data_IF_974942610846
#
_entry.id   IF_974942610846
#
_cell.length_a   1.000
_cell.length_b   1.000
_cell.length_c   1.000
_cell.angle_alpha   90.00
_cell.angle_beta   90.00
_cell.angle_gamma   90.00
#
_symmetry.space_group_name_H-M   'P 1'
#
loop_
_entity.id
_entity.type
_entity.pdbx_description
1 polymer ?
#
# COMPACT_ATOMS: atom_id res chain seq x y z
N UNK A 1 -16.13 1.05 -23.49
CA UNK A 1 -15.90 2.24 -23.44
C UNK A 1 -16.52 3.26 -22.27
N UNK A 2 -17.67 3.56 -22.21
CA UNK A 2 -18.61 4.04 -21.48
C UNK A 2 -19.05 3.40 -19.81
N UNK A 3 -19.10 2.28 -19.96
CA UNK A 3 -19.19 1.60 -19.19
C UNK A 3 -18.04 1.41 -18.47
N UNK A 4 -17.00 1.25 -19.03
CA UNK A 4 -15.80 0.75 -18.29
C UNK A 4 -15.06 2.08 -17.33
N UNK A 5 -15.38 3.32 -18.41
CA UNK A 5 -15.07 4.89 -17.52
C UNK A 5 -16.39 4.88 -16.27
N UNK A 6 -17.57 4.55 -16.28
CA UNK A 6 -18.52 5.07 -15.51
C UNK A 6 -17.76 3.93 -14.00
N UNK A 7 -17.67 2.87 -14.34
CA UNK A 7 -16.79 1.78 -13.32
C UNK A 7 -16.19 2.55 -12.66
N UNK A 8 -14.71 2.53 -13.28
CA UNK A 8 -13.83 3.20 -12.95
C UNK A 8 -13.49 4.28 -12.24
N UNK A 9 -15.25 5.23 -12.46
CA UNK A 9 -15.00 6.96 -11.46
C UNK A 9 -15.97 6.25 -10.07
N UNK A 10 -16.80 5.24 -10.35
CA UNK A 10 -17.46 4.49 -9.11
C UNK A 10 -16.26 3.63 -8.39
N UNK A 11 -16.01 3.44 -8.52
CA UNK A 11 -14.84 2.38 -8.46
C UNK A 11 -13.80 3.79 -7.74
N UNK A 12 -13.00 4.64 -8.01
CA UNK A 12 -12.26 5.77 -7.50
C UNK A 12 -13.54 6.45 -6.39
N UNK A 13 -14.30 6.69 -6.65
CA UNK A 13 -15.62 7.68 -5.21
C UNK A 13 -15.43 6.24 -4.00
N UNK A 14 -16.01 5.59 -4.61
CA UNK A 14 -16.01 4.25 -3.41
C UNK A 14 -14.42 4.57 -2.34
N UNK A 15 -14.15 4.27 -3.06
CA UNK A 15 -12.21 4.47 -2.81
C UNK A 15 -12.07 5.74 -1.63
N UNK A 16 -12.40 6.89 -2.66
CA UNK A 16 -12.24 8.14 -2.11
C UNK A 16 -12.93 8.07 -0.86
N UNK A 17 -14.03 7.62 -0.33
CA UNK A 17 -15.06 7.77 0.27
C UNK A 17 -14.58 7.05 1.73
N UNK A 18 -13.86 5.79 1.67
CA UNK A 18 -13.42 4.57 2.27
C UNK A 18 -12.20 5.02 2.90
N UNK A 19 -11.27 5.80 1.88
CA UNK A 19 -9.83 6.54 2.03
C UNK A 19 -9.00 6.64 3.51
N UNK A 20 -10.51 7.23 4.70
CA UNK A 20 -10.19 7.88 5.72
C UNK A 20 -9.85 6.97 7.01
N UNK A 21 -10.39 5.41 6.29
CA UNK A 21 -10.30 4.42 7.10
C UNK A 21 -9.27 4.50 8.12
N UNK A 22 -8.94 3.32 9.63
CA UNK A 22 -8.01 3.26 10.22
C UNK A 22 -6.84 1.89 9.70
N UNK A 23 -7.54 1.44 9.14
CA UNK A 23 -7.06 -0.06 8.26
C UNK A 23 -5.03 0.14 8.11
N UNK A 24 -4.58 -0.99 8.35
CA UNK A 24 -3.47 -1.16 7.65
C UNK A 24 -3.10 -0.77 6.09
N UNK A 25 -1.84 0.01 5.84
CA UNK A 25 -1.38 -0.22 4.36
C UNK A 25 -1.30 -1.35 4.04
N UNK A 26 -2.00 -1.24 2.55
CA UNK A 26 -2.28 -1.93 1.75
C UNK A 26 -3.99 -2.16 1.84
N UNK A 27 -4.81 -2.12 2.72
CA UNK A 27 -5.95 -2.26 2.80
C UNK A 27 -6.90 -1.99 1.73
N UNK A 28 -6.50 -0.41 1.34
CA UNK A 28 -7.25 0.04 -0.02
C UNK A 28 -6.72 -0.83 -1.26
N UNK A 29 -5.62 -1.15 -0.86
CA UNK A 29 -5.05 -1.99 -2.54
C UNK A 29 -5.77 -2.47 -2.56
N UNK A 30 -6.25 -3.60 -1.86
CA UNK A 30 -6.58 -4.69 -1.76
C UNK A 30 -8.34 -5.20 -2.01
N UNK A 31 -9.13 -3.76 -1.48
CA UNK A 31 -10.13 -3.46 -1.91
C UNK A 31 -10.42 -2.79 -3.22
N UNK A 32 -9.21 -2.44 -4.20
CA UNK A 32 -9.48 -1.89 -5.12
C UNK A 32 -8.93 -3.26 -5.90
N UNK A 33 -8.43 -4.23 -5.67
CA UNK A 33 -7.93 -5.59 -6.80
C UNK A 33 -9.95 -5.88 -6.10
N UNK A 34 -10.45 -6.08 -5.68
CA UNK A 34 -11.82 -6.59 -5.12
C UNK A 34 -12.64 -6.25 -6.25
N UNK A 35 -12.62 -4.72 -6.17
CA UNK A 35 -13.81 -4.23 -6.75
C UNK A 35 -13.50 -4.27 -8.55
N UNK A 36 -12.42 -4.00 -8.44
CA UNK A 36 -11.75 -3.81 -9.85
C UNK A 36 -11.97 -5.39 -10.87
N UNK A 37 -11.60 -6.37 -10.15
CA UNK A 37 -11.77 -7.58 -10.32
C UNK A 37 -13.59 -8.00 -10.66
N UNK A 38 -13.98 -7.69 -9.64
CA UNK A 38 -15.46 -8.20 -9.72
C UNK A 38 -16.54 -7.45 -10.50
N UNK A 39 -16.06 -6.08 -10.92
CA UNK A 39 -16.27 -5.33 -12.61
C UNK A 39 -15.75 -5.37 -13.57
N UNK A 40 -14.44 -6.47 -13.38
CA UNK A 40 -14.03 -7.39 -14.87
C UNK A 40 -14.59 -8.54 -15.04
N UNK A 41 -15.47 -9.19 -14.31
CA UNK A 41 -15.66 -10.07 -14.26
C UNK A 41 -17.33 -9.77 -14.74
N UNK A 42 -17.83 -9.27 -14.06
CA UNK A 42 -19.29 -8.27 -14.65
C UNK A 42 -19.38 -8.11 -16.32
N UNK A 43 -18.65 -7.42 -16.76
CA UNK A 43 -17.76 -6.42 -17.85
C UNK A 43 -17.53 -7.43 -19.05
N UNK A 44 -17.22 -8.76 -18.50
CA UNK A 44 -17.17 -9.81 -19.87
C UNK A 44 -18.26 -10.45 -20.13
N UNK A 45 -19.32 -10.55 -19.00
CA UNK A 45 -19.96 -11.70 -19.22
C UNK A 45 -21.41 -10.68 -20.48
N UNK A 46 -21.18 -9.31 -20.14
CA UNK A 46 -22.05 -8.54 -21.30
C UNK A 46 -21.16 -8.42 -22.53
N UNK A 47 -19.63 -8.77 -22.65
CA UNK A 47 -19.72 -8.38 -23.88
C UNK A 47 -19.24 -9.61 -24.29
N UNK A 48 -20.02 -9.86 -25.80
CA UNK A 48 -20.52 -10.89 -26.60
C UNK A 48 -19.00 -11.44 -27.02
N UNK A 49 -18.19 -12.31 -26.78
CA UNK A 49 -17.20 -12.82 -26.65
C UNK A 49 -17.08 -14.08 -27.23
N UNK A 50 -15.92 -14.37 -27.84
CA UNK A 50 -16.16 -16.26 -28.33
C UNK A 50 -15.52 -16.70 -27.09
N UNK A 51 -15.95 -17.34 -26.77
CA UNK A 51 -15.57 -18.49 -25.60
C UNK A 51 -14.10 -18.99 -25.73
N UNK A 52 -13.59 -19.49 -25.03
CA UNK A 52 -12.94 -20.79 -25.06
C UNK A 52 -12.97 -22.38 -24.13
N UNK A 53 -12.80 -23.00 -25.03
CA UNK A 53 -13.07 -23.90 -24.12
C UNK A 53 -11.67 -24.59 -22.95
N UNK A 54 -11.95 -24.41 -21.60
CA UNK A 54 -11.30 -25.11 -21.08
C UNK A 54 -12.11 -25.97 -20.22
N UNK A 55 -11.29 -27.68 -20.27
CA UNK A 55 -11.62 -28.60 -19.29
C UNK A 55 -13.14 -28.73 -19.23
N UNK A 56 -14.34 -28.61 -20.41
CA UNK A 56 -14.97 -29.16 -21.03
C UNK A 56 -16.27 -27.55 -20.06
N UNK A 57 -15.70 -26.81 -20.26
CA UNK A 57 -16.53 -25.42 -19.72
C UNK A 57 -15.91 -24.15 -20.78
N UNK A 58 -16.77 -23.58 -21.46
CA UNK A 58 -16.46 -22.27 -22.42
C UNK A 58 -16.73 -21.40 -21.06
N UNK A 59 -15.16 -20.83 -20.55
CA UNK A 59 -14.42 -20.00 -19.84
C UNK A 59 -14.02 -18.92 -20.19
N UNK A 60 -13.89 -18.01 -20.22
CA UNK A 60 -12.81 -16.79 -20.75
C UNK A 60 -11.36 -16.78 -19.86
N UNK A 61 -10.21 -16.53 -20.95
CA UNK A 61 -9.22 -16.01 -20.33
C UNK A 61 -8.98 -15.01 -19.25
N UNK A 62 -10.21 -13.67 -19.99
CA UNK A 62 -10.25 -12.80 -18.68
C UNK A 62 -10.87 -13.17 -17.58
N UNK A 63 -11.98 -13.90 -17.59
CA UNK A 63 -12.86 -14.33 -16.14
C UNK A 63 -11.92 -14.98 -15.40
N UNK A 64 -10.85 -15.95 -15.79
CA UNK A 64 -9.98 -16.49 -15.16
C UNK A 64 -8.66 -15.41 -14.00
N UNK A 65 -8.19 -14.56 -14.72
CA UNK A 65 -7.28 -13.25 -14.41
C UNK A 65 -8.35 -12.28 -13.26
N UNK A 66 -9.38 -12.47 -13.77
CA UNK A 66 -10.71 -11.42 -12.86
C UNK A 66 -10.71 -12.24 -11.53
N UNK A 67 -10.81 -13.76 -11.59
CA UNK A 67 -11.19 -14.36 -10.24
C UNK A 67 -9.88 -14.37 -9.62
N UNK A 68 -8.69 -14.13 -10.08
CA UNK A 68 -7.28 -14.71 -9.32
C UNK A 68 -7.09 -13.38 -8.75
N UNK A 69 -7.46 -12.25 -9.85
CA UNK A 69 -7.40 -10.89 -9.02
C UNK A 69 -8.41 -10.34 -7.57
N UNK A 70 -9.69 -11.53 -8.10
CA UNK A 70 -10.54 -11.47 -6.78
C UNK A 70 -10.04 -11.89 -5.52
N UNK A 71 -9.89 -13.14 -5.86
CA UNK A 71 -8.98 -13.71 -4.65
C UNK A 71 -7.85 -13.22 -3.84
N UNK A 72 -6.93 -12.82 -4.70
CA UNK A 72 -5.87 -11.96 -3.99
C UNK A 72 -6.08 -10.57 -2.95
N UNK A 73 -7.24 -9.59 -3.86
CA UNK A 73 -7.84 -8.82 -3.12
C UNK A 73 -8.33 -8.90 -1.60
N UNK A 74 -9.13 -10.33 -2.08
CA UNK A 74 -9.73 -10.64 -0.65
C UNK A 74 -8.91 -11.27 0.43
N UNK A 75 -7.34 -12.06 -0.51
CA UNK A 75 -6.86 -12.47 0.88
C UNK A 75 -5.95 -11.28 1.80
N UNK A 76 -5.71 -9.74 0.58
CA UNK A 76 -5.13 -8.65 1.25
C UNK A 76 -6.10 -7.98 1.94
N UNK A 77 -7.28 -8.21 1.99
CA UNK A 77 -8.23 -7.36 3.07
C UNK A 77 -8.41 -8.32 4.02
N UNK A 78 -8.38 -9.46 4.43
CA UNK A 78 -8.41 -10.44 5.09
C UNK A 78 -6.87 -9.87 6.37
N UNK A 79 -6.15 -10.15 5.28
CA UNK A 79 -4.50 -10.08 6.39
C UNK A 79 -4.78 -8.10 6.28
N UNK A 80 -5.26 -7.06 5.74
CA UNK A 80 -4.59 -5.66 6.30
C UNK A 80 -6.16 -5.35 6.86
N UNK A 81 -6.95 -6.11 7.17
CA UNK A 81 -8.21 -5.89 8.13
C UNK A 81 -7.65 -5.16 9.54
N UNK A 82 -6.70 -5.38 10.05
CA UNK A 82 -6.62 -4.82 11.55
C UNK A 82 -6.07 -3.37 11.24
N UNK A 83 -6.64 -2.54 12.14
CA UNK A 83 -6.06 -1.24 12.59
C UNK A 83 -5.16 -0.96 12.82
N UNK A 84 -4.52 0.33 12.37
CA UNK A 84 -3.30 0.82 12.81
C UNK A 84 -3.44 1.24 14.25
N UNK A 85 -2.28 1.36 14.99
CA UNK A 85 -2.03 1.82 16.40
C UNK A 85 -1.39 3.09 15.59
N UNK A 86 -1.88 4.15 15.46
CA UNK A 86 -1.07 5.21 14.99
C UNK A 86 -0.20 6.23 16.07
N UNK A 87 -1.02 5.85 17.46
CA UNK A 87 -0.68 6.11 18.49
C UNK A 87 0.98 5.92 18.90
N UNK A 88 0.83 4.49 18.43
CA UNK A 88 2.21 3.55 18.96
C UNK A 88 3.38 3.80 17.65
N UNK A 89 2.61 4.24 16.26
CA UNK A 89 3.76 4.72 15.16
C UNK A 89 3.99 6.03 15.87
N UNK A 90 3.30 6.76 16.07
CA UNK A 90 3.61 8.54 16.46
C UNK A 90 4.57 8.21 17.38
N UNK A 91 4.58 7.56 18.87
CA UNK A 91 5.61 7.32 19.67
C UNK A 91 6.73 6.75 19.85
N UNK A 92 7.00 6.06 18.56
CA UNK A 92 8.45 5.06 18.48
C UNK A 92 8.92 6.27 17.18
N UNK A 93 8.13 6.93 16.49
CA UNK A 93 8.68 8.13 15.62
C UNK A 93 8.95 9.24 16.84
N UNK A 94 8.81 9.65 17.31
CA UNK A 94 9.09 10.72 18.52
C UNK A 94 10.57 10.26 19.10
N UNK A 95 10.36 9.27 20.09
CA UNK A 95 11.63 7.93 20.19
C UNK A 95 12.45 8.11 19.08
N UNK A 96 12.69 7.93 18.05
CA UNK A 96 13.21 7.85 16.78
C UNK A 96 13.84 8.92 16.84
N UNK A 97 13.45 10.05 16.37
CA UNK A 97 13.48 11.55 16.72
C UNK A 97 14.52 11.69 17.25
N UNK A 98 13.88 11.80 18.82
CA UNK A 98 14.86 12.21 19.98
C UNK A 98 16.38 11.55 20.34
N UNK A 99 16.43 10.12 19.81
CA UNK A 99 17.47 9.28 19.05
C UNK A 99 18.48 9.77 18.56
N UNK A 100 17.94 10.15 17.43
CA UNK A 100 18.57 11.02 16.35
C UNK A 100 19.32 12.43 16.72
N UNK A 101 18.23 13.21 17.34
CA UNK A 101 18.77 14.78 17.78
C UNK A 101 19.97 14.32 18.80
N UNK A 102 19.78 13.24 20.09
CA UNK A 102 21.15 12.94 20.68
C UNK A 102 22.28 12.36 20.14
N UNK A 103 21.87 11.40 18.81
CA UNK A 103 23.42 11.15 18.04
C UNK A 103 24.22 11.98 17.66
N UNK A 104 23.12 13.10 16.74
CA UNK A 104 23.59 13.91 16.54
C UNK A 104 24.75 15.35 16.73
N UNK A 105 24.11 15.40 18.66
CA UNK A 105 24.75 16.04 19.92
C UNK A 105 26.23 15.61 19.87
N UNK A 106 25.97 14.37 20.24
CA UNK A 106 26.97 13.43 20.47
C UNK A 106 28.61 13.47 19.33
N UNK A 107 27.65 13.43 18.20
CA UNK A 107 28.80 13.54 17.26
C UNK A 107 29.21 14.76 16.52
N UNK A 108 28.51 15.96 17.30
CA UNK A 108 28.98 17.46 17.02
C UNK A 108 30.23 17.76 18.18
N UNK A 109 29.78 16.67 19.21
CA UNK A 109 30.59 16.86 20.62
C UNK A 109 32.53 16.31 20.28
N UNK A 110 31.92 15.84 19.69
CA UNK A 110 33.15 14.14 19.48
C UNK A 110 34.23 15.02 18.67
N UNK A 111 33.61 15.68 17.73
CA UNK A 111 34.35 16.46 16.50
C UNK A 111 34.99 17.76 16.84
N UNK A 112 34.24 18.06 17.82
CA UNK A 112 34.58 19.69 18.24
C UNK A 112 36.12 19.22 19.92
N UNK A 113 35.68 18.41 20.13
CA UNK A 113 36.68 17.73 21.21
C UNK A 113 37.93 17.09 20.29
N UNK A 114 37.79 16.75 18.92
CA UNK A 114 38.93 16.20 18.42
C UNK A 114 39.53 17.02 17.49
N UNK A 115 38.68 18.60 16.94
CA UNK A 115 39.06 19.43 16.50
C UNK A 115 40.07 20.34 17.95
N UNK A 116 39.71 20.86 18.81
CA UNK A 116 40.69 21.01 19.86
C UNK A 116 42.10 20.23 20.05
N UNK A 117 41.65 18.94 20.14
CA UNK A 117 43.31 18.41 20.17
C UNK A 117 44.14 18.15 19.19
N UNK A 118 43.41 18.39 18.01
CA UNK A 118 44.65 18.77 17.07
C UNK A 118 45.15 20.15 16.89
N UNK A 119 44.49 21.04 17.50
CA UNK A 119 44.78 22.68 17.67
C UNK A 119 45.67 22.52 18.61
N UNK A 120 45.66 21.55 19.82
CA UNK A 120 46.56 21.90 21.21
C UNK A 120 47.90 21.39 20.67
N UNK A 121 47.50 19.94 20.01
CA UNK A 121 48.58 19.46 19.44
C UNK A 121 49.89 20.00 18.58
N UNK A 122 49.17 21.01 17.21
CA UNK A 122 50.06 21.89 16.67
C UNK A 122 50.42 22.67 17.52
N UNK A 123 50.43 23.09 18.28
CA UNK A 123 51.11 24.41 18.77
C UNK A 123 52.05 23.87 19.85
N UNK A 124 52.46 22.87 20.39
CA UNK A 124 53.29 22.41 20.77
C UNK A 124 54.46 21.79 20.43
#
# INVERSE_FOLDING_TARGET
MLYEFAASVAIFAALWVLRKHPYKSGWLFSLYLVLSGAWRFVIEKIRVNPSYDLLGFTVTQAEVIAVLIVLAGAAGLFFFWEPRDRAAEEAQAETNRERMRRWRGRRGKSKEEEGQQEETASAA
#
